data_IF_930176525417
#
_entry.id   IF_930176525417
#
_cell.length_a   1.000
_cell.length_b   1.000
_cell.length_c   1.000
_cell.angle_alpha   90.00
_cell.angle_beta   90.00
_cell.angle_gamma   90.00
#
_symmetry.space_group_name_H-M   'P 1'
#
loop_
_entity.id
_entity.type
_entity.pdbx_description
1 polymer ?
#
# COMPACT_ATOMS: atom_id res chain seq x y z
N UNK A 1 27.17 6.34 -46.66
CA UNK A 1 27.48 6.43 -45.12
C UNK A 1 26.39 5.77 -44.86
N UNK A 2 26.84 4.13 -44.78
CA UNK A 2 27.58 2.98 -44.93
C UNK A 2 28.27 2.91 -43.55
N UNK A 3 28.11 1.62 -42.59
CA UNK A 3 28.61 0.91 -42.36
C UNK A 3 29.79 1.51 -40.46
N UNK A 4 28.43 1.06 -39.48
CA UNK A 4 29.83 1.13 -38.42
C UNK A 4 28.96 0.01 -37.08
N UNK A 5 27.65 -0.94 -37.86
CA UNK A 5 27.74 -2.34 -37.57
C UNK A 5 29.28 -3.23 -37.72
N UNK A 6 29.90 -3.81 -36.87
CA UNK A 6 31.08 -4.60 -37.04
C UNK A 6 31.97 -3.94 -36.55
N UNK A 7 32.28 -4.26 -35.49
CA UNK A 7 33.96 -3.95 -34.55
C UNK A 7 33.15 -4.27 -32.91
N UNK A 8 33.57 -5.24 -32.21
CA UNK A 8 34.39 -6.16 -31.58
C UNK A 8 33.80 -7.45 -31.26
N UNK A 9 33.86 -8.83 -31.81
CA UNK A 9 33.75 -9.84 -30.74
C UNK A 9 35.29 -9.98 -30.54
N UNK A 10 35.31 -10.97 -29.33
CA UNK A 10 36.68 -11.42 -28.69
C UNK A 10 36.80 -10.68 -27.09
N UNK A 11 36.77 -11.75 -25.97
CA UNK A 11 37.28 -12.80 -25.46
C UNK A 11 36.37 -13.50 -24.72
N UNK A 12 36.46 -14.72 -24.46
CA UNK A 12 36.32 -15.57 -23.39
C UNK A 12 37.88 -15.59 -22.57
N UNK A 13 37.95 -15.02 -21.28
CA UNK A 13 38.52 -15.55 -20.06
C UNK A 13 38.29 -16.71 -19.10
N UNK A 14 38.84 -17.19 -19.33
CA UNK A 14 37.86 -18.09 -18.35
C UNK A 14 39.58 -18.25 -17.09
N UNK A 15 38.89 -18.86 -16.01
CA UNK A 15 39.97 -18.78 -14.92
C UNK A 15 40.06 -17.41 -13.64
N UNK A 16 39.07 -17.90 -12.29
CA UNK A 16 40.63 -17.91 -11.49
C UNK A 16 39.69 -18.26 -10.19
N UNK A 17 40.32 -19.34 -9.70
CA UNK A 17 40.08 -19.76 -8.49
C UNK A 17 40.43 -19.55 -7.06
N UNK A 18 40.11 -19.91 -6.36
CA UNK A 18 40.28 -19.77 -4.55
C UNK A 18 39.91 -18.16 -4.00
N UNK A 19 38.16 -18.17 -3.40
CA UNK A 19 38.58 -17.76 -2.07
C UNK A 19 37.51 -18.69 -1.13
N UNK A 20 38.41 -19.54 -0.62
CA UNK A 20 37.87 -20.12 0.80
C UNK A 20 37.93 -18.81 1.66
N UNK A 21 36.84 -18.57 1.70
CA UNK A 21 36.53 -17.23 2.83
C UNK A 21 35.64 -17.89 3.72
N UNK A 22 35.56 -17.90 5.18
CA UNK A 22 34.32 -18.37 5.55
C UNK A 22 33.04 -17.59 5.65
N UNK A 23 32.35 -17.78 5.47
CA UNK A 23 31.11 -17.35 5.51
C UNK A 23 30.71 -17.71 6.92
N UNK A 24 30.47 -16.94 8.03
CA UNK A 24 29.76 -17.48 9.37
C UNK A 24 28.30 -17.91 8.92
N UNK A 25 28.16 -19.12 9.12
CA UNK A 25 26.82 -19.87 9.19
C UNK A 25 26.23 -18.78 10.17
N UNK A 26 25.11 -18.30 9.63
CA UNK A 26 23.61 -17.65 10.14
C UNK A 26 23.07 -19.06 10.49
N UNK A 27 23.16 -20.07 11.99
CA UNK A 27 22.22 -20.88 11.41
C UNK A 27 20.79 -20.39 10.89
N UNK A 28 20.29 -21.43 10.14
CA UNK A 28 19.00 -21.61 9.75
C UNK A 28 17.91 -21.95 11.17
N UNK A 29 17.31 -21.36 11.57
CA UNK A 29 16.23 -21.39 12.40
C UNK A 29 14.75 -21.95 11.20
N UNK A 30 15.01 -22.95 10.64
CA UNK A 30 14.09 -23.73 10.35
C UNK A 30 12.57 -22.71 11.11
N UNK A 31 11.96 -22.15 10.10
CA UNK A 31 10.27 -21.23 10.79
C UNK A 31 9.72 -22.31 9.95
N UNK A 32 9.77 -23.71 10.21
CA UNK A 32 8.31 -24.42 10.61
C UNK A 32 7.75 -24.56 11.74
N UNK A 33 7.40 -22.79 11.87
CA UNK A 33 6.42 -23.22 13.54
C UNK A 33 5.17 -22.20 12.92
N UNK A 34 4.13 -22.85 12.50
CA UNK A 34 3.07 -22.34 12.65
C UNK A 34 2.81 -22.23 14.07
N UNK A 35 3.10 -21.41 14.97
CA UNK A 35 2.33 -20.40 15.82
C UNK A 35 1.65 -19.35 16.39
N UNK A 36 0.53 -19.48 15.61
CA UNK A 36 -0.55 -18.39 15.79
C UNK A 36 -0.70 -17.59 16.76
N UNK A 37 0.08 -16.98 18.04
CA UNK A 37 -0.15 -16.13 18.82
C UNK A 37 -1.11 -14.38 18.57
N UNK A 38 -1.93 -14.87 17.97
CA UNK A 38 -3.05 -13.37 18.23
C UNK A 38 -2.19 -12.47 19.10
N UNK A 39 -1.69 -11.53 19.28
CA UNK A 39 -1.66 -10.63 20.18
C UNK A 39 -0.63 -9.49 19.94
N UNK A 40 -1.24 -8.49 19.26
CA UNK A 40 0.18 -7.27 18.59
C UNK A 40 -0.37 -6.51 17.81
N UNK A 41 -1.17 -5.65 18.36
CA UNK A 41 -1.86 -3.98 17.51
C UNK A 41 -0.46 -3.08 17.25
N UNK A 42 0.63 -3.83 16.41
CA UNK A 42 1.50 -2.48 15.67
C UNK A 42 1.00 -2.66 14.83
N UNK A 43 0.81 -1.21 14.16
CA UNK A 43 0.56 -0.51 12.89
C UNK A 43 1.63 -0.66 12.09
N UNK A 44 2.32 -2.17 11.94
CA UNK A 44 3.40 -2.76 11.16
C UNK A 44 2.57 -2.35 9.42
N UNK A 45 3.38 -1.52 8.99
CA UNK A 45 3.75 -1.17 7.56
C UNK A 45 2.87 -2.50 6.47
N UNK A 46 1.67 -2.37 6.18
CA UNK A 46 0.86 -3.11 5.31
C UNK A 46 1.53 -3.14 3.77
N UNK A 47 2.69 -4.09 3.49
CA UNK A 47 2.63 -3.93 1.77
C UNK A 47 2.06 -3.35 1.25
N UNK A 48 2.47 -2.10 0.55
CA UNK A 48 1.66 -1.17 -0.27
C UNK A 48 0.15 -1.83 -1.13
N UNK A 49 0.79 -3.21 -1.87
CA UNK A 49 0.02 -3.76 -2.91
C UNK A 49 -0.55 -4.61 -2.31
N UNK A 50 -0.70 -5.10 -0.72
CA UNK A 50 -1.67 -5.69 -0.36
C UNK A 50 -2.77 -5.24 0.45
N UNK A 51 -3.12 -3.68 0.14
CA UNK A 51 -4.08 -3.38 1.11
C UNK A 51 -4.97 -3.56 0.09
N UNK A 52 -6.20 -3.82 0.73
CA UNK A 52 -7.92 -4.23 0.45
C UNK A 52 -8.50 -3.17 0.99
N UNK A 53 -9.64 -3.35 0.46
CA UNK A 53 -10.78 -2.52 0.91
C UNK A 53 -11.56 -2.42 2.10
N UNK A 54 -11.47 -4.02 2.21
CA UNK A 54 -12.97 -4.64 3.17
C UNK A 54 -12.12 -4.47 4.59
N UNK A 55 -10.75 -5.03 4.98
CA UNK A 55 -9.88 -5.04 5.65
C UNK A 55 -9.21 -3.96 5.77
N UNK A 56 -8.77 -3.13 5.25
CA UNK A 56 -7.52 -1.67 5.89
C UNK A 56 -8.52 -0.30 5.22
N UNK A 57 -9.54 -0.40 4.45
CA UNK A 57 -10.13 1.31 4.51
C UNK A 57 -11.49 1.30 5.31
N UNK A 58 -12.10 0.37 4.86
CA UNK A 58 -13.74 0.12 5.86
C UNK A 58 -13.32 0.80 7.51
N UNK A 59 -12.08 -0.24 7.93
CA UNK A 59 -12.01 0.13 9.36
C UNK A 59 -11.83 1.56 9.60
N UNK A 60 -10.87 2.17 8.71
CA UNK A 60 -10.28 3.81 8.92
C UNK A 60 -11.59 4.13 9.19
N UNK A 61 -12.23 4.39 7.81
CA UNK A 61 -13.70 4.89 8.11
C UNK A 61 -14.64 4.96 8.93
N UNK A 62 -14.76 3.42 9.74
CA UNK A 62 -15.56 3.65 10.99
C UNK A 62 -14.97 4.31 12.07
N UNK A 63 -13.64 3.96 12.02
CA UNK A 63 -13.62 4.99 13.42
C UNK A 63 -12.92 6.42 13.19
N UNK A 64 -12.70 6.98 12.21
CA UNK A 64 -12.07 8.29 11.69
C UNK A 64 -13.47 9.46 10.91
N UNK A 65 -14.29 8.76 10.73
CA UNK A 65 -15.24 9.17 8.92
C UNK A 65 -17.00 9.33 9.59
N UNK A 66 -17.44 8.10 10.28
CA UNK A 66 -18.76 7.70 10.00
C UNK A 66 -19.74 8.90 11.35
N UNK A 67 -18.94 9.27 12.49
CA UNK A 67 -19.74 10.22 12.92
C UNK A 67 -20.46 11.16 12.17
N UNK A 68 -19.78 11.86 11.34
CA UNK A 68 -20.39 12.87 10.84
C UNK A 68 -20.46 12.51 8.71
N UNK A 69 -19.56 11.88 8.24
CA UNK A 69 -20.63 10.76 7.42
C UNK A 69 -21.23 9.60 7.39
N UNK A 70 -21.84 9.36 8.09
CA UNK A 70 -22.91 8.26 8.56
C UNK A 70 -24.04 7.98 8.12
N UNK A 71 -23.77 8.44 6.88
CA UNK A 71 -25.31 9.28 5.97
C UNK A 71 -25.53 10.56 6.50
N UNK A 72 -25.31 11.42 7.26
CA UNK A 72 -25.68 12.44 7.48
C UNK A 72 -25.05 13.78 6.41
N UNK A 73 -23.55 13.55 6.08
CA UNK A 73 -23.21 13.82 5.13
C UNK A 73 -22.34 13.20 3.90
N UNK A 74 -22.41 13.62 2.94
CA UNK A 74 -21.62 13.23 1.64
C UNK A 74 -19.97 13.19 1.79
N UNK A 75 -19.44 12.15 1.91
CA UNK A 75 -19.85 10.72 0.91
C UNK A 75 -20.41 10.20 2.32
N UNK A 76 -21.67 8.91 2.30
CA UNK A 76 -21.79 8.18 3.18
C UNK A 76 -21.12 6.81 3.49
N UNK A 77 -19.65 6.97 4.48
CA UNK A 77 -18.44 5.92 4.86
C UNK A 77 -19.00 5.32 5.66
N UNK A 78 -20.24 4.33 6.02
CA UNK A 78 -20.37 3.46 6.87
C UNK A 78 -20.19 2.11 5.57
N UNK A 79 -19.57 1.03 6.52
CA UNK A 79 -19.33 -0.16 5.84
C UNK A 79 -19.89 -1.04 4.64
N UNK A 80 -21.16 -0.91 4.82
CA UNK A 80 -22.10 -1.08 3.96
C UNK A 80 -22.48 -0.41 2.47
N UNK A 81 -22.17 0.99 2.61
CA UNK A 81 -22.39 1.77 1.45
C UNK A 81 -21.15 2.62 0.92
N UNK A 82 -20.06 2.63 1.46
CA UNK A 82 -18.69 3.88 1.53
C UNK A 82 -18.46 3.37 0.29
N UNK A 83 -18.26 2.06 -0.53
CA UNK A 83 -17.63 1.84 -1.85
C UNK A 83 -18.37 2.56 -2.47
N UNK A 84 -19.59 2.20 -2.72
CA UNK A 84 -20.45 2.80 -3.87
C UNK A 84 -20.71 3.99 -3.71
N UNK A 85 -20.69 4.91 -2.57
CA UNK A 85 -21.06 6.35 -2.42
C UNK A 85 -19.65 6.60 -3.19
N UNK A 86 -18.14 6.56 -2.43
CA UNK A 86 -16.85 6.82 -3.36
C UNK A 86 -16.80 7.27 -4.54
N UNK A 87 -17.51 5.79 -4.98
CA UNK A 87 -17.01 5.78 -6.66
C UNK A 87 -18.52 6.72 -7.14
N UNK A 88 -19.92 6.22 -6.53
CA UNK A 88 -20.57 6.92 -7.49
C UNK A 88 -20.25 8.97 -7.15
N UNK A 89 -19.81 9.22 -6.29
CA UNK A 89 -20.06 10.43 -6.74
C UNK A 89 -18.40 11.19 -6.61
N UNK A 90 -17.54 10.01 -7.16
CA UNK A 90 -16.46 10.59 -7.99
C UNK A 90 -15.51 11.26 -7.03
N UNK A 91 -15.67 10.55 -5.76
CA UNK A 91 -14.43 10.78 -4.63
C UNK A 91 -13.16 10.33 -4.75
N UNK A 92 -12.94 9.32 -5.49
CA UNK A 92 -12.03 8.01 -5.38
C UNK A 92 -11.55 8.19 -7.48
N UNK A 93 -10.20 8.66 -7.95
CA UNK A 93 -9.82 8.07 -9.09
C UNK A 93 -9.50 6.78 -9.36
N UNK A 94 -9.59 6.00 -9.84
CA UNK A 94 -8.84 4.65 -9.46
C UNK A 94 -7.46 4.72 -10.38
N UNK A 95 -6.22 4.27 -9.43
CA UNK A 95 -4.91 4.72 -9.97
C UNK A 95 -4.82 5.51 -9.48
N UNK A 96 -5.14 6.47 -9.18
CA UNK A 96 -4.68 8.53 -8.77
C UNK A 96 -4.75 8.67 -7.86
N UNK A 97 -4.44 8.31 -7.00
CA UNK A 97 -4.61 9.49 -5.44
C UNK A 97 -4.81 10.92 -5.48
N UNK A 98 -3.62 11.19 -6.00
CA UNK A 98 -3.36 12.81 -6.60
C UNK A 98 -4.10 13.66 -6.21
N UNK A 99 -5.47 12.77 -7.60
CA UNK A 99 -6.18 13.39 -8.17
C UNK A 99 -7.92 12.63 -7.61
N UNK A 100 -7.74 11.97 -6.84
CA UNK A 100 -8.86 11.70 -5.48
C UNK A 100 -9.06 12.75 -4.65
N UNK A 101 -10.11 13.24 -4.41
CA UNK A 101 -10.95 14.26 -3.15
C UNK A 101 -10.65 13.73 -2.11
N UNK A 102 -10.99 12.14 -1.84
CA UNK A 102 -10.68 11.33 -0.34
C UNK A 102 -9.35 11.66 -0.11
N UNK A 103 -8.29 11.01 -0.97
CA UNK A 103 -6.89 11.50 0.06
C UNK A 103 -6.49 13.27 -0.29
N UNK A 104 -6.90 14.32 -1.09
CA UNK A 104 -6.14 15.30 -0.82
C UNK A 104 -6.66 15.87 0.28
N UNK A 105 -8.30 15.26 0.98
CA UNK A 105 -8.83 16.12 2.20
C UNK A 105 -8.05 15.52 3.14
N UNK A 106 -7.93 14.12 3.22
CA UNK A 106 -6.80 13.17 4.96
C UNK A 106 -5.77 13.67 4.47
N UNK A 107 -4.97 14.05 3.32
CA UNK A 107 -3.21 14.16 3.45
C UNK A 107 -3.14 15.59 3.53
N UNK A 108 -3.97 16.64 3.25
CA UNK A 108 -3.99 18.01 3.86
C UNK A 108 -4.38 18.06 5.37
N UNK A 109 -4.62 16.94 6.02
CA UNK A 109 -5.52 17.27 7.41
C UNK A 109 -6.81 18.11 7.30
N UNK A 110 -7.75 18.42 6.37
CA UNK A 110 -8.59 18.85 6.75
C UNK A 110 -9.54 18.21 6.96
N UNK A 111 -9.51 16.95 7.16
CA UNK A 111 -10.60 15.74 7.35
C UNK A 111 -9.96 14.71 7.81
N UNK A 112 -9.82 14.35 9.27
CA UNK A 112 -11.19 14.92 10.38
C UNK A 112 -11.12 15.92 10.55
N UNK A 113 -11.82 16.96 10.74
CA UNK A 113 -12.26 17.97 11.74
C UNK A 113 -11.64 17.96 12.87
N UNK A 114 -11.69 17.23 13.92
CA UNK A 114 -10.89 17.13 14.99
C UNK A 114 -9.41 16.83 14.99
N UNK A 115 -8.73 16.85 13.69
CA UNK A 115 -7.55 16.57 13.55
C UNK A 115 -6.55 15.52 12.42
N UNK A 116 -5.58 15.79 11.90
CA UNK A 116 -4.94 14.75 11.16
C UNK A 116 -5.08 13.52 11.59
N UNK A 117 -5.59 12.62 10.76
CA UNK A 117 -4.87 11.02 10.49
C UNK A 117 -3.52 10.81 11.02
N UNK A 118 -3.74 9.32 11.48
CA UNK A 118 -2.13 8.73 11.13
C UNK A 118 -1.64 8.62 9.92
N UNK A 119 -0.35 9.42 9.48
CA UNK A 119 0.55 9.13 8.00
C UNK A 119 0.44 7.49 7.72
N UNK A 120 0.26 6.68 8.74
CA UNK A 120 0.40 5.23 8.24
C UNK A 120 -0.85 4.68 7.63
N UNK A 121 -1.93 5.39 8.18
CA UNK A 121 -3.40 5.24 7.75
C UNK A 121 -3.92 6.10 6.65
N UNK A 122 -3.62 7.28 6.43
CA UNK A 122 -2.94 7.66 4.75
C UNK A 122 -2.78 7.08 3.76
N UNK A 123 -1.84 6.56 4.33
CA UNK A 123 -1.12 5.59 3.28
C UNK A 123 -1.38 4.78 2.70
N UNK A 124 -2.21 3.69 3.76
CA UNK A 124 -3.59 2.64 3.61
C UNK A 124 -4.34 3.02 2.39
N UNK A 125 -5.21 4.48 2.43
CA UNK A 125 -5.96 4.79 1.59
C UNK A 125 -5.30 5.35 0.25
N UNK A 126 -4.23 5.91 0.15
CA UNK A 126 -3.40 6.21 -0.79
C UNK A 126 -3.53 4.73 -1.51
N UNK A 127 -2.60 3.99 -0.83
CA UNK A 127 -1.94 2.75 -1.68
C UNK A 127 -3.35 1.69 -2.28
N UNK A 128 -4.64 1.95 -1.34
CA UNK A 128 -5.83 1.13 -2.25
C UNK A 128 -6.34 1.95 -3.01
N UNK A 129 -5.90 3.53 -3.23
CA UNK A 129 -6.27 3.79 -4.42
C UNK A 129 -5.76 3.35 -5.79
N UNK A 130 -4.39 3.71 -5.31
CA UNK A 130 -2.96 3.79 -6.31
C UNK A 130 -3.29 1.96 -6.94
N UNK A 131 -3.25 1.27 -6.03
CA UNK A 131 -3.91 -0.26 -6.78
C UNK A 131 -5.30 -0.38 -7.30
N UNK A 132 -5.86 0.60 -7.60
CA UNK A 132 -7.06 0.48 -8.80
C UNK A 132 -8.44 0.87 -8.22
N UNK A 133 -8.87 1.01 -6.53
CA UNK A 133 -9.77 1.15 -5.41
C UNK A 133 -10.86 -0.48 -5.98
N UNK A 134 -10.04 -0.94 -6.12
CA UNK A 134 -10.86 -2.75 -5.82
C UNK A 134 -11.73 -2.35 -4.45
N UNK A 135 -13.13 -2.93 -4.95
CA UNK A 135 -13.75 -3.76 -3.37
C UNK A 135 -13.57 -5.32 -3.32
N UNK A 136 -12.72 -5.08 -2.47
CA UNK A 136 -11.52 -6.20 -1.95
C UNK A 136 -11.46 -6.17 -0.60
#
# INVERSE_FOLDING_TARGET
MKRTILTVMIMAMAGCALLTGCYKDVRMADSSSSDGSSGGSDGGAVPADSVTFAKYVVPLFTSNCVTCHGGNEAPDLRADNAYKSLINGKYVVAGDAASSILYQKVSSGSMPPDGPMKTTDIDKIKNWINNGALNN
#
